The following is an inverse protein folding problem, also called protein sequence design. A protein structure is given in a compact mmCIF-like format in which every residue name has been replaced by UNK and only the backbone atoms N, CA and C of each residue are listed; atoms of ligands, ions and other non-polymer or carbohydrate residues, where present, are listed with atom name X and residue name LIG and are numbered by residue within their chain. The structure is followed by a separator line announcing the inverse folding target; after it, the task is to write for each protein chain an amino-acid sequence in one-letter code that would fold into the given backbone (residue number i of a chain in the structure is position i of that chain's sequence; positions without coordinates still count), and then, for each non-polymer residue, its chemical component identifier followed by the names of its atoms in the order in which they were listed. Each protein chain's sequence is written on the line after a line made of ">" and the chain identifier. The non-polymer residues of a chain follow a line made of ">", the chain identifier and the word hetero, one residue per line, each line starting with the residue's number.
data_IF_087265824640
#
_entry.id   IF_087265824640
#
_cell.length_a   1.000
_cell.length_b   1.000
_cell.length_c   1.000
_cell.angle_alpha   90.00
_cell.angle_beta   90.00
_cell.angle_gamma   90.00
#
_symmetry.space_group_name_H-M   'P 1'
#
loop_
_entity.id
_entity.type
_entity.pdbx_description
1 polymer ?
#
# COMPACT_ATOMS: atom_id res chain seq x y z
N UNK A 1 1.89 24.63 34.52
CA UNK A 1 1.55 25.06 33.22
C UNK A 1 3.27 24.39 32.42
N UNK A 2 2.73 23.00 32.09
CA UNK A 2 3.96 22.46 31.55
C UNK A 2 4.38 22.80 30.33
N UNK A 3 5.11 23.67 29.72
CA UNK A 3 5.58 24.34 28.46
C UNK A 3 5.64 23.91 26.99
N UNK A 4 4.58 24.39 26.68
CA UNK A 4 4.27 24.48 24.55
C UNK A 4 5.62 23.61 24.30
N UNK A 5 7.16 24.00 24.67
CA UNK A 5 8.45 23.37 24.04
C UNK A 5 8.38 21.97 24.54
N UNK A 6 8.06 21.59 25.98
CA UNK A 6 8.51 20.77 26.64
C UNK A 6 8.04 19.23 25.75
N UNK A 7 6.10 20.11 25.21
CA UNK A 7 5.65 18.87 24.87
C UNK A 7 5.78 19.04 23.00
N UNK A 8 6.28 19.79 22.39
CA UNK A 8 7.01 19.50 21.39
C UNK A 8 8.01 19.00 21.20
N UNK A 9 8.62 18.82 22.12
CA UNK A 9 10.13 17.91 22.32
C UNK A 9 10.15 16.53 22.16
N UNK A 10 8.72 16.19 22.36
CA UNK A 10 8.52 14.95 22.93
C UNK A 10 7.34 14.33 22.10
N UNK A 11 6.43 14.88 21.24
CA UNK A 11 5.19 14.58 20.37
C UNK A 11 6.14 14.16 19.27
N UNK A 12 6.55 15.32 18.51
CA UNK A 12 7.16 15.56 17.55
C UNK A 12 8.64 14.13 16.81
N UNK A 13 9.52 13.36 17.98
CA UNK A 13 9.69 12.35 17.45
C UNK A 13 9.20 11.53 17.61
N UNK A 14 8.08 11.22 18.49
CA UNK A 14 6.87 10.53 18.57
C UNK A 14 6.93 9.96 17.99
N UNK A 15 6.05 10.87 16.58
CA UNK A 15 5.33 11.21 15.48
C UNK A 15 6.25 10.16 14.64
N UNK A 16 7.29 11.27 14.45
CA UNK A 16 8.79 10.22 13.39
C UNK A 16 8.64 8.48 13.41
N UNK A 17 8.91 8.29 14.49
CA UNK A 17 8.51 6.72 15.00
C UNK A 17 8.04 5.90 14.89
N UNK A 18 6.48 6.53 14.88
CA UNK A 18 5.11 5.97 14.52
C UNK A 18 4.80 5.73 13.21
N UNK A 19 5.20 7.12 12.48
CA UNK A 19 5.40 7.23 10.50
C UNK A 19 6.37 5.72 10.08
N UNK A 20 7.51 5.92 10.64
CA UNK A 20 7.86 4.74 10.30
C UNK A 20 7.79 3.32 10.78
N UNK A 21 7.08 3.06 11.63
CA UNK A 21 6.51 1.98 12.39
C UNK A 21 5.44 1.97 10.96
N UNK A 22 4.90 2.44 11.03
CA UNK A 22 3.83 2.23 9.82
C UNK A 22 4.20 1.77 7.99
N UNK A 23 4.81 2.80 8.34
CA UNK A 23 5.96 2.63 6.87
C UNK A 23 5.85 1.29 6.77
N UNK A 24 7.04 0.61 7.28
CA UNK A 24 7.49 -0.76 7.41
C UNK A 24 6.37 -1.75 7.53
N UNK A 25 4.98 -1.54 8.46
CA UNK A 25 4.01 -2.69 8.05
C UNK A 25 3.29 -2.35 7.13
N UNK A 26 3.12 -1.59 6.13
CA UNK A 26 2.82 -1.48 4.61
C UNK A 26 4.15 -2.17 3.79
N UNK A 27 4.82 -1.77 3.91
CA UNK A 27 5.87 -2.47 3.12
C UNK A 27 5.67 -4.03 3.46
N UNK A 28 6.05 -4.50 4.32
CA UNK A 28 5.58 -5.82 5.01
C UNK A 28 4.08 -6.01 4.15
N UNK A 29 3.01 -6.09 4.64
CA UNK A 29 2.18 -6.45 3.65
C UNK A 29 2.03 -6.42 2.50
N UNK A 30 2.92 -5.28 1.41
CA UNK A 30 3.34 -5.52 -0.21
C UNK A 30 3.81 -6.52 -0.20
N UNK A 31 5.08 -6.64 0.53
CA UNK A 31 6.14 -7.68 0.41
C UNK A 31 5.30 -9.09 0.33
N UNK A 32 4.30 -9.62 1.78
CA UNK A 32 3.98 -10.74 1.69
C UNK A 32 2.99 -11.11 0.60
N UNK A 33 2.27 -9.92 0.37
CA UNK A 33 1.06 -9.56 -1.14
C UNK A 33 1.76 -10.50 -1.94
N UNK A 34 2.84 -9.42 -2.63
CA UNK A 34 3.71 -10.10 -4.16
C UNK A 34 4.02 -11.15 -3.93
N UNK A 35 4.64 -11.60 -2.04
CA UNK A 35 5.07 -13.67 -2.44
C UNK A 35 4.03 -13.96 -2.78
N UNK A 36 2.59 -13.91 -1.85
CA UNK A 36 1.73 -14.56 -2.33
C UNK A 36 1.40 -14.40 -3.54
N UNK A 37 1.25 -13.36 -4.15
CA UNK A 37 1.17 -13.26 -5.72
C UNK A 37 2.10 -13.98 -6.41
N UNK A 38 3.08 -14.47 -6.22
CA UNK A 38 4.02 -14.87 -7.17
C UNK A 38 4.26 -16.48 -6.86
N UNK A 39 3.99 -16.93 -6.10
CA UNK A 39 3.67 -18.52 -4.87
C UNK A 39 2.73 -18.91 -6.27
N UNK A 40 1.42 -17.92 -6.04
CA UNK A 40 0.35 -18.55 -7.32
C UNK A 40 0.66 -18.49 -8.27
N UNK A 41 0.81 -17.61 -8.79
CA UNK A 41 1.68 -17.41 -10.94
C UNK A 41 2.08 -18.93 -10.73
N UNK A 42 3.52 -18.89 -9.80
CA UNK A 42 4.04 -20.15 -10.26
C UNK A 42 4.03 -21.27 -10.18
N UNK A 43 2.75 -21.43 -9.26
CA UNK A 43 1.77 -22.53 -8.85
C UNK A 43 0.92 -22.73 -9.86
N UNK A 44 -0.06 -22.32 -10.46
CA UNK A 44 -0.69 -21.98 -11.54
C UNK A 44 -0.41 -22.40 -12.87
N UNK A 45 1.25 -22.18 -12.86
CA UNK A 45 1.51 -22.14 -14.09
C UNK A 45 1.63 -23.95 -14.27
N UNK A 46 1.81 -24.91 -12.85
CA UNK A 46 1.74 -26.16 -13.03
C UNK A 46 -0.01 -26.49 -14.09
N UNK A 47 0.35 -26.96 -14.70
CA UNK A 47 -1.29 -27.18 -15.74
C UNK A 47 -1.97 -28.35 -14.83
N UNK A 48 -1.73 -28.51 -14.19
CA UNK A 48 -2.60 -29.72 -13.16
C UNK A 48 -2.87 -29.45 -11.36
N UNK A 49 -2.47 -28.12 -10.88
CA UNK A 49 -2.65 -28.26 -9.43
C UNK A 49 -3.72 -26.69 -9.47
N UNK A 50 -4.52 -27.01 -8.28
CA UNK A 50 -5.98 -26.00 -7.90
C UNK A 50 -5.05 -24.69 -7.63
N UNK A 51 -5.61 -23.98 -7.60
CA UNK A 51 -4.61 -22.57 -6.94
C UNK A 51 -5.18 -22.69 -5.43
N UNK A 52 -3.70 -22.38 -4.56
CA UNK A 52 -3.69 -22.95 -3.77
C UNK A 52 -4.20 -21.82 -2.71
N UNK A 53 -5.44 -22.00 -1.90
CA UNK A 53 -6.61 -21.80 -1.35
C UNK A 53 -6.01 -21.13 0.51
N UNK A 54 -5.02 -20.35 -0.16
CA UNK A 54 -4.54 -19.20 0.71
C UNK A 54 -5.42 -17.94 1.11
N UNK A 55 -7.06 -18.10 0.74
CA UNK A 55 -7.95 -17.30 0.75
C UNK A 55 -8.34 -16.17 1.74
N UNK A 56 -7.98 -17.22 2.70
CA UNK A 56 -8.25 -16.05 4.17
C UNK A 56 -7.32 -15.05 4.68
N UNK A 57 -6.02 -15.40 4.35
CA UNK A 57 -5.01 -14.89 4.58
C UNK A 57 -4.47 -14.02 3.21
N UNK A 58 -5.13 -13.96 2.20
CA UNK A 58 -5.09 -13.42 1.22
C UNK A 58 -5.83 -12.12 1.06
N UNK A 59 -7.23 -12.60 1.45
CA UNK A 59 -8.55 -11.41 1.68
C UNK A 59 -8.22 -10.46 2.86
N UNK A 60 -7.69 -10.95 3.95
CA UNK A 60 -7.34 -10.22 5.38
C UNK A 60 -5.95 -9.11 4.60
N UNK A 61 -5.30 -9.93 4.04
CA UNK A 61 -4.05 -8.91 3.64
C UNK A 61 -4.60 -7.59 3.13
N UNK A 62 -5.44 -7.90 2.05
CA UNK A 62 -5.83 -7.24 1.03
C UNK A 62 -6.76 -6.29 1.74
N UNK A 63 -8.03 -6.30 2.66
CA UNK A 63 -8.07 -5.23 3.69
C UNK A 63 -7.49 -4.59 4.06
N UNK A 64 -6.54 -5.17 4.70
CA UNK A 64 -5.27 -4.59 5.50
C UNK A 64 -4.49 -3.44 4.86
N UNK A 65 -3.89 -3.54 3.78
CA UNK A 65 -3.71 -2.94 2.79
C UNK A 65 -4.54 -1.81 1.87
N UNK A 66 -5.54 -2.26 1.99
CA UNK A 66 -7.02 -1.45 1.69
C UNK A 66 -7.09 -0.40 2.72
N UNK A 67 -7.51 -0.75 3.70
CA UNK A 67 -7.61 0.11 5.24
C UNK A 67 -6.12 0.92 5.14
N UNK A 68 -4.74 0.79 5.12
CA UNK A 68 -3.93 1.21 4.99
C UNK A 68 -3.72 2.54 4.24
N UNK A 69 -3.94 1.46 2.82
CA UNK A 69 -3.94 2.69 2.03
C UNK A 69 -4.86 3.79 1.93
N UNK A 70 -6.10 3.70 2.57
CA UNK A 70 -7.09 4.55 2.98
C UNK A 70 -6.34 5.47 4.14
N UNK A 71 -5.65 5.00 5.06
CA UNK A 71 -5.19 5.83 6.08
C UNK A 71 -3.73 6.51 5.40
N UNK A 72 -2.92 6.27 4.98
CA UNK A 72 -2.09 6.78 3.90
C UNK A 72 -3.09 7.90 2.63
N UNK A 73 -3.79 8.14 2.38
CA UNK A 73 -4.55 9.33 1.56
C UNK A 73 -5.07 10.27 2.35
N UNK A 74 -5.16 9.57 3.41
CA UNK A 74 -5.89 11.21 4.48
C UNK A 74 -3.86 11.49 4.77
N UNK A 75 -3.28 11.13 4.90
CA UNK A 75 -2.22 11.12 5.85
C UNK A 75 -0.76 12.04 5.15
N UNK A 76 -0.88 11.79 3.99
CA UNK A 76 0.34 11.89 3.28
C UNK A 76 0.00 13.54 3.18
N UNK A 77 -1.06 14.71 3.40
CA UNK A 77 -0.96 15.66 3.37
C UNK A 77 -0.34 16.28 4.61
N UNK A 78 -0.24 15.06 5.76
CA UNK A 78 0.18 15.79 7.07
C UNK A 78 1.74 15.14 7.58
N UNK A 79 2.19 14.69 6.73
CA UNK A 79 3.91 13.99 6.70
C UNK A 79 4.24 15.65 7.07
N UNK A 80 4.89 14.91 8.68
CA UNK A 80 5.85 16.04 9.59
C UNK A 80 7.17 15.90 8.78
N UNK A 81 8.30 16.86 9.22
CA UNK A 81 9.31 17.27 8.14
C UNK A 81 9.80 18.53 7.62
N UNK A 82 11.06 18.40 6.93
CA UNK A 82 11.49 18.94 6.41
C UNK A 82 10.77 18.69 4.67
N UNK A 83 10.88 19.67 4.17
CA UNK A 83 10.41 19.75 2.68
C UNK A 83 10.73 18.55 1.67
N UNK A 84 12.22 17.89 1.45
CA UNK A 84 12.79 17.10 1.22
C UNK A 84 12.62 15.82 2.17
N UNK A 85 12.58 15.50 3.22
CA UNK A 85 11.78 14.50 4.37
C UNK A 85 10.54 13.97 3.55
N UNK A 86 9.59 14.86 3.33
CA UNK A 86 8.47 14.56 3.00
C UNK A 86 8.29 13.91 1.41
N UNK A 87 8.84 14.79 0.83
CA UNK A 87 9.41 14.27 -0.71
C UNK A 87 9.89 13.30 -1.16
N UNK A 88 10.66 12.90 -0.01
CA UNK A 88 11.54 11.62 -0.47
C UNK A 88 10.27 10.53 0.27
N UNK A 89 9.81 10.73 1.19
CA UNK A 89 8.65 9.62 1.52
C UNK A 89 7.25 9.71 0.90
N UNK A 90 7.13 10.59 -0.16
CA UNK A 90 6.09 10.55 -0.69
C UNK A 90 6.42 9.68 -2.31
N UNK A 91 7.51 10.37 -2.67
CA UNK A 91 8.05 8.74 -3.43
C UNK A 91 7.94 7.49 -3.47
N UNK A 92 8.65 7.35 -1.86
CA UNK A 92 8.74 5.43 -2.10
C UNK A 92 7.34 5.27 -1.65
N UNK A 93 6.07 5.85 -0.76
CA UNK A 93 4.74 5.73 -1.04
C UNK A 93 4.21 5.75 -2.17
N UNK A 94 4.26 6.17 -3.23
CA UNK A 94 4.04 6.23 -4.79
C UNK A 94 4.52 5.14 -5.66
N UNK A 95 6.20 4.69 -5.41
CA UNK A 95 5.87 3.64 -5.81
C UNK A 95 5.67 2.07 -5.31
N UNK A 96 5.18 2.19 -3.61
CA UNK A 96 4.46 0.94 -3.17
C UNK A 96 3.10 0.89 -3.82
N UNK A 97 2.53 1.80 -3.89
CA UNK A 97 1.50 2.02 -4.50
C UNK A 97 1.19 1.43 -5.80
N UNK A 98 1.67 2.27 -6.31
CA UNK A 98 2.44 2.06 -7.73
C UNK A 98 2.65 0.32 -8.39
N UNK A 99 3.44 -0.28 -7.65
CA UNK A 99 3.59 -1.95 -7.19
C UNK A 99 2.61 -2.85 -6.74
N UNK A 100 2.12 -2.04 -5.90
CA UNK A 100 0.89 -2.75 -5.47
C UNK A 100 -0.17 -3.06 -6.42
N UNK A 101 -0.89 -2.00 -7.33
CA UNK A 101 -1.52 -2.06 -7.96
C UNK A 101 -1.17 -2.85 -9.47
N UNK A 102 -0.11 -2.70 -9.85
CA UNK A 102 0.55 -3.92 -10.53
C UNK A 102 0.20 -5.33 -10.26
N UNK A 103 0.53 -5.77 -9.25
CA UNK A 103 0.94 -6.57 -8.82
C UNK A 103 -0.64 -7.66 -8.43
N UNK A 104 -1.87 -6.56 -8.13
CA UNK A 104 -3.05 -6.88 -8.27
C UNK A 104 -4.09 -7.24 -9.56
N UNK A 105 -3.59 -6.46 -10.50
CA UNK A 105 -3.70 -6.36 -11.53
C UNK A 105 -3.08 -7.92 -12.32
N UNK A 106 -1.99 -8.14 -12.35
CA UNK A 106 -1.17 -9.43 -12.69
C UNK A 106 -1.75 -10.61 -11.82
N UNK A 107 -2.19 -10.75 -10.71
CA UNK A 107 -2.72 -11.65 -9.73
C UNK A 107 -4.75 -11.60 -10.50
N UNK A 108 -4.95 -10.32 -10.71
CA UNK A 108 -6.37 -10.72 -11.02
C UNK A 108 -6.42 -11.55 -12.75
N UNK A 109 -5.42 -10.92 -13.03
CA UNK A 109 -5.65 -11.59 -15.05
C UNK A 109 -5.21 -13.34 -14.70
N UNK A 110 -4.47 -13.69 -14.01
CA UNK A 110 -3.62 -14.68 -13.84
C UNK A 110 -4.47 -15.83 -13.14
N UNK A 111 -4.73 -15.36 -11.99
CA UNK A 111 -5.45 -16.27 -11.02
C UNK A 111 -7.28 -16.17 -10.65
N UNK A 112 -7.90 -14.85 -11.33
CA UNK A 112 -9.19 -14.88 -11.49
C UNK A 112 -9.35 -14.81 -13.29
N UNK A 113 -9.17 -15.03 -14.05
CA UNK A 113 -9.03 -14.51 -15.31
C UNK A 113 -10.37 -13.58 -15.97
N UNK A 114 -9.63 -12.28 -14.91
CA UNK A 114 -10.66 -11.15 -14.77
C UNK A 114 -12.28 -11.35 -14.78
N UNK A 115 -12.20 -12.54 -13.87
CA UNK A 115 -13.73 -13.36 -13.30
C UNK A 115 -13.97 -12.18 -12.08
N UNK A 116 -14.31 -11.31 -11.61
CA UNK A 116 -14.61 -10.16 -10.73
C UNK A 116 -15.41 -10.35 -9.44
N UNK A 117 -16.60 -11.70 -10.26
CA UNK A 117 -17.99 -12.03 -9.93
C UNK A 117 -17.79 -11.69 -8.10
N UNK A 118 -16.83 -12.95 -7.96
CA UNK A 118 -16.64 -13.30 -6.34
C UNK A 118 -15.92 -12.17 -5.71
N UNK A 119 -16.05 -12.33 -4.68
CA UNK A 119 -15.92 -10.97 -3.35
C UNK A 119 -14.66 -11.07 -3.15
N UNK A 120 -13.73 -11.66 -3.59
CA UNK A 120 -12.30 -11.56 -3.70
C UNK A 120 -11.61 -10.77 -5.00
N UNK A 121 -12.23 -11.02 -5.97
CA UNK A 121 -12.37 -10.28 -7.31
C UNK A 121 -12.73 -8.97 -6.73
N UNK A 122 -13.57 -8.45 -6.52
CA UNK A 122 -13.94 -7.32 -5.61
C UNK A 122 -13.18 -6.27 -5.12
N UNK A 123 -12.76 -7.45 -4.22
CA UNK A 123 -11.61 -6.63 -2.51
C UNK A 123 -10.25 -6.16 -4.02
N UNK A 124 -9.75 -7.36 -4.78
CA UNK A 124 -8.61 -7.08 -5.76
C UNK A 124 -8.45 -5.82 -6.23
N UNK A 125 -9.82 -5.58 -7.11
CA UNK A 125 -9.90 -4.68 -8.29
C UNK A 125 -10.42 -2.86 -7.06
N UNK A 126 -11.09 -3.51 -6.10
CA UNK A 126 -10.87 -2.06 -5.11
C UNK A 126 -9.45 -1.88 -4.95
N UNK A 127 -8.85 -2.68 -4.39
CA UNK A 127 -7.94 -2.47 -3.27
C UNK A 127 -6.85 -2.12 -4.52
N UNK A 128 -6.84 -2.22 -5.87
CA UNK A 128 -5.70 -1.70 -7.42
C UNK A 128 -6.34 -0.29 -7.17
N UNK A 129 -7.37 -0.10 -7.66
CA UNK A 129 -8.26 1.50 -8.03
C UNK A 129 -7.63 2.08 -6.94
N UNK A 130 -8.19 1.67 -5.92
CA UNK A 130 -7.46 3.18 -4.71
C UNK A 130 -6.38 3.04 -4.67
N UNK A 131 -5.14 1.98 -4.88
CA UNK A 131 -3.49 2.12 -4.93
C UNK A 131 -2.57 2.74 -6.14
N UNK A 132 -3.74 2.71 -7.16
CA UNK A 132 -3.64 3.56 -8.77
C UNK A 132 -4.01 4.77 -7.92
N UNK A 133 -5.02 5.27 -7.11
CA UNK A 133 -5.60 7.03 -7.13
C UNK A 133 -4.72 7.15 -6.17
N UNK A 134 -4.07 6.70 -5.43
CA UNK A 134 -3.15 7.04 -4.21
C UNK A 134 -1.42 7.54 -5.27
N UNK A 135 -1.24 6.66 -6.12
CA UNK A 135 -0.27 6.64 -6.66
C UNK A 135 -0.24 7.88 -7.59
N UNK A 136 -1.25 8.01 -8.49
CA UNK A 136 -1.74 9.24 -9.09
C UNK A 136 -1.81 10.58 -8.55
N UNK A 137 -2.12 10.30 -7.31
CA UNK A 137 -2.08 11.64 -5.91
C UNK A 137 -1.35 12.04 -6.15
N UNK A 138 0.20 11.24 -5.54
CA UNK A 138 1.51 11.21 -5.51
C UNK A 138 2.10 12.33 -6.38
N UNK A 139 2.14 11.45 -7.76
CA UNK A 139 2.96 12.12 -8.97
C UNK A 139 1.86 13.58 -9.43
N UNK A 140 1.24 13.82 -9.18
CA UNK A 140 0.22 14.80 -9.68
C UNK A 140 0.93 15.82 -8.61
N UNK A 141 0.86 16.39 -7.75
CA UNK A 141 1.67 16.96 -6.08
C UNK A 141 2.98 17.22 -6.45
N UNK A 142 3.74 16.35 -7.03
CA UNK A 142 5.19 16.35 -7.05
C UNK A 142 5.18 17.18 -8.75
N UNK A 143 4.51 16.68 -9.45
CA UNK A 143 4.81 17.83 -10.77
C UNK A 143 4.48 19.06 -10.65
N UNK A 144 3.66 19.37 -9.40
CA UNK A 144 3.16 20.85 -9.05
C UNK A 144 3.82 21.66 -8.07
N UNK A 145 4.86 20.72 -7.21
CA UNK A 145 5.96 20.93 -6.13
C UNK A 145 7.18 20.99 -6.77
N UNK A 146 7.46 20.96 -7.99
CA UNK A 146 8.87 20.83 -8.61
C UNK A 146 8.84 21.73 -10.08
N UNK A 147 7.95 22.36 -10.03
CA UNK A 147 7.69 23.73 -10.75
C UNK A 147 8.02 25.28 -9.67
#
# INVERSE_FOLDING_TARGET
>A
MVSSSAVKKLVVPIVYVVEWIFFLYVLLCIVVFNLVNLTNVIAVDMAWEEPINFTASFINAMIVVLGIGLICFFYIKFLAGSREYKRFKEVVWGVLFGINTVSCVICGSIVYGFNFIHADGIILLTTAFVSALLTMKIIMKQDFEGQ
#
